data_IF_784726745766
#
_entry.id   IF_784726745766
#
_cell.length_a   1.000
_cell.length_b   1.000
_cell.length_c   1.000
_cell.angle_alpha   90.00
_cell.angle_beta   90.00
_cell.angle_gamma   90.00
#
_symmetry.space_group_name_H-M   'P 1'
#
loop_
_entity.id
_entity.type
_entity.pdbx_description
1 polymer ?
#
# COMPACT_ATOMS: atom_id res chain seq x y z
N UNK A 1 32.38 40.40 -57.04
CA UNK A 1 32.36 40.38 -55.47
C UNK A 1 31.07 39.75 -55.24
N UNK A 2 30.12 39.18 -56.04
CA UNK A 2 28.94 38.72 -55.69
C UNK A 2 27.94 38.46 -54.99
N UNK A 3 27.19 39.16 -53.57
CA UNK A 3 26.61 38.98 -52.47
C UNK A 3 25.13 37.76 -52.73
N UNK A 4 25.39 37.12 -52.68
CA UNK A 4 23.98 35.86 -52.77
C UNK A 4 23.36 35.59 -51.74
N UNK A 5 22.21 36.68 -51.56
CA UNK A 5 21.58 36.43 -50.16
C UNK A 5 20.97 34.82 -49.48
N UNK A 6 21.43 34.69 -48.50
CA UNK A 6 20.54 33.49 -48.31
C UNK A 6 18.98 33.75 -47.65
N UNK A 7 17.89 33.52 -48.17
CA UNK A 7 16.51 33.13 -47.99
C UNK A 7 16.30 32.11 -47.08
N UNK A 8 16.44 32.10 -45.39
CA UNK A 8 16.22 31.07 -44.85
C UNK A 8 14.63 30.65 -44.56
N UNK A 9 14.57 29.64 -45.24
CA UNK A 9 12.96 28.81 -44.83
C UNK A 9 12.98 28.92 -43.11
N UNK A 10 11.93 29.53 -43.03
CA UNK A 10 11.15 29.04 -41.71
C UNK A 10 10.57 27.54 -41.36
N UNK A 11 11.03 26.86 -40.38
CA UNK A 11 10.64 25.46 -40.39
C UNK A 11 8.78 25.64 -40.30
N UNK A 12 8.03 25.22 -40.92
CA UNK A 12 6.80 24.86 -40.75
C UNK A 12 6.88 23.88 -39.56
N UNK A 13 6.43 24.45 -38.31
CA UNK A 13 5.85 23.56 -37.45
C UNK A 13 4.90 22.52 -37.49
N UNK A 14 4.89 21.63 -38.17
CA UNK A 14 3.82 20.75 -38.24
C UNK A 14 3.20 21.06 -36.87
N UNK A 15 1.83 21.02 -36.89
CA UNK A 15 1.22 20.76 -35.41
C UNK A 15 1.40 18.96 -35.16
N UNK A 16 1.43 18.72 -33.84
CA UNK A 16 1.72 17.50 -33.44
C UNK A 16 -0.06 16.75 -33.80
N UNK A 17 0.32 15.48 -33.99
CA UNK A 17 -1.32 14.47 -34.84
C UNK A 17 -2.21 14.45 -33.50
N UNK A 18 -3.31 15.28 -33.52
CA UNK A 18 -4.11 14.67 -32.78
C UNK A 18 -3.92 13.10 -32.34
N UNK A 19 -3.84 12.69 -31.27
CA UNK A 19 -3.85 11.31 -30.48
C UNK A 19 -5.31 11.11 -31.02
N UNK A 20 -5.36 10.10 -31.97
CA UNK A 20 -6.67 9.59 -32.57
C UNK A 20 -7.05 8.71 -31.37
N UNK A 21 -8.69 8.90 -30.71
CA UNK A 21 -9.21 8.45 -29.54
C UNK A 21 -9.14 7.11 -29.56
N UNK A 22 -7.90 5.92 -29.21
CA UNK A 22 -8.60 4.63 -29.02
C UNK A 22 -10.07 4.15 -28.69
N UNK A 23 -10.29 3.38 -29.03
CA UNK A 23 -11.66 2.58 -28.93
C UNK A 23 -12.13 2.41 -27.41
N UNK A 24 -11.02 2.39 -26.37
CA UNK A 24 -11.32 2.37 -25.51
C UNK A 24 -10.30 3.02 -24.05
N UNK A 25 -10.85 4.75 -25.17
CA UNK A 25 -10.97 5.78 -24.41
C UNK A 25 -11.90 5.96 -23.19
N UNK A 26 -12.27 6.41 -22.43
CA UNK A 26 -14.10 7.10 -21.51
C UNK A 26 -14.46 7.99 -22.44
N UNK A 27 -13.61 8.87 -22.62
CA UNK A 27 -14.27 9.95 -23.96
C UNK A 27 -15.22 9.09 -24.83
N UNK A 28 -14.54 8.59 -25.39
CA UNK A 28 -15.17 7.65 -26.79
C UNK A 28 -16.89 7.35 -26.11
N UNK A 29 -16.90 7.16 -24.92
CA UNK A 29 -18.58 6.04 -23.77
C UNK A 29 -18.80 7.53 -23.37
N UNK A 30 -18.47 8.55 -23.35
CA UNK A 30 -19.73 10.05 -23.29
C UNK A 30 -19.09 10.17 -21.52
N UNK A 31 -18.07 9.89 -20.70
CA UNK A 31 -17.19 10.58 -19.70
C UNK A 31 -17.13 11.97 -20.16
N UNK A 32 -17.21 13.14 -19.32
CA UNK A 32 -17.01 14.38 -19.03
C UNK A 32 -15.50 14.55 -19.12
N UNK A 33 -15.17 14.38 -17.40
CA UNK A 33 -14.51 14.43 -16.90
C UNK A 33 -14.22 15.88 -16.14
N UNK A 34 -15.18 16.86 -15.84
CA UNK A 34 -15.30 17.93 -15.39
C UNK A 34 -15.80 18.43 -14.21
N UNK A 35 -15.92 16.94 -13.38
CA UNK A 35 -16.35 17.03 -12.13
C UNK A 35 -17.38 17.28 -11.59
N UNK A 36 -18.28 17.30 -12.35
CA UNK A 36 -19.81 17.99 -12.19
C UNK A 36 -20.53 16.48 -12.60
N UNK A 37 -20.77 16.12 -14.31
CA UNK A 37 -21.27 14.86 -14.43
C UNK A 37 -20.94 13.73 -13.74
N UNK A 38 -21.58 13.11 -13.53
CA UNK A 38 -21.39 11.52 -12.93
C UNK A 38 -21.04 10.80 -14.40
N UNK A 39 -19.79 10.28 -14.37
CA UNK A 39 -19.05 9.78 -15.03
C UNK A 39 -18.56 8.20 -15.32
N UNK A 40 -19.78 7.48 -13.96
CA UNK A 40 -19.45 5.75 -13.36
C UNK A 40 -20.15 5.04 -14.77
N UNK A 41 -20.86 5.57 -15.12
CA UNK A 41 -21.77 4.47 -16.45
C UNK A 41 -20.49 4.64 -17.70
N UNK A 42 -19.76 5.81 -17.83
CA UNK A 42 -19.26 5.49 -19.25
C UNK A 42 -17.70 5.35 -18.83
N UNK A 43 -16.98 5.22 -17.46
CA UNK A 43 -16.12 4.46 -17.45
C UNK A 43 -16.62 2.85 -17.41
N UNK A 44 -17.43 2.30 -16.66
CA UNK A 44 -17.87 0.96 -16.53
C UNK A 44 -17.98 0.49 -18.04
N UNK A 45 -18.77 1.14 -18.56
CA UNK A 45 -18.83 0.41 -20.44
C UNK A 45 -17.65 0.69 -20.87
N UNK A 46 -16.50 1.28 -20.49
CA UNK A 46 -15.33 1.21 -21.12
C UNK A 46 -14.02 -0.19 -20.91
N UNK A 47 -14.77 -0.46 -19.32
CA UNK A 47 -14.53 -1.71 -18.69
C UNK A 47 -14.89 -2.89 -19.11
N UNK A 48 -15.98 -2.81 -19.63
CA UNK A 48 -16.77 -3.75 -20.09
C UNK A 48 -16.25 -4.08 -21.40
N UNK A 49 -16.28 -2.88 -22.70
CA UNK A 49 -15.91 -3.45 -23.65
C UNK A 49 -14.39 -3.96 -23.78
N UNK A 50 -13.30 -3.36 -23.06
CA UNK A 50 -12.04 -4.22 -23.18
C UNK A 50 -12.24 -5.25 -22.32
N UNK A 51 -13.05 -6.08 -21.62
CA UNK A 51 -13.63 -6.56 -21.52
C UNK A 51 -13.79 -7.73 -22.27
N UNK A 52 -14.59 -7.47 -23.06
CA UNK A 52 -15.47 -8.19 -23.87
C UNK A 52 -14.51 -9.00 -25.44
N UNK A 53 -13.48 -7.78 -25.77
CA UNK A 53 -12.56 -7.83 -26.82
C UNK A 53 -11.31 -8.69 -25.87
N UNK A 54 -11.42 -9.09 -24.84
CA UNK A 54 -10.71 -10.13 -23.94
C UNK A 54 -9.33 -9.85 -23.46
N UNK A 55 -9.59 -8.56 -22.90
CA UNK A 55 -8.26 -7.85 -22.58
C UNK A 55 -7.84 -6.10 -22.93
N UNK A 56 -6.84 -5.31 -22.33
CA UNK A 56 -6.65 -3.90 -23.31
C UNK A 56 -6.15 -3.08 -22.15
N UNK A 57 -6.63 -1.98 -22.70
CA UNK A 57 -5.85 -0.51 -21.63
C UNK A 57 -7.21 0.15 -21.77
N UNK A 58 -7.88 0.58 -20.77
CA UNK A 58 -9.06 1.92 -20.43
C UNK A 58 -8.02 3.06 -20.22
N UNK A 59 -8.22 3.65 -21.37
CA UNK A 59 -7.16 5.27 -21.15
C UNK A 59 -8.43 6.15 -20.30
N UNK A 60 -8.17 6.79 -19.29
CA UNK A 60 -8.69 7.84 -18.34
C UNK A 60 -7.58 8.60 -18.96
N UNK A 61 -8.00 9.67 -19.61
CA UNK A 61 -7.59 11.24 -20.08
C UNK A 61 -7.45 11.61 -18.96
N UNK A 62 -6.47 13.18 -19.28
CA UNK A 62 -6.32 14.18 -17.86
C UNK A 62 -8.29 14.69 -17.88
N UNK A 63 -8.26 14.89 -16.36
CA UNK A 63 -9.56 15.37 -16.16
C UNK A 63 -10.14 15.18 -14.81
N UNK A 64 -11.15 15.59 -14.39
CA UNK A 64 -11.80 15.25 -12.98
C UNK A 64 -12.84 14.11 -13.13
N UNK A 65 -13.18 12.89 -12.82
CA UNK A 65 -14.26 11.93 -13.10
C UNK A 65 -15.11 11.81 -11.97
N UNK A 66 -16.50 12.42 -11.97
CA UNK A 66 -16.66 12.18 -10.31
C UNK A 66 -17.65 10.58 -10.58
N UNK A 67 -17.43 9.38 -9.85
CA UNK A 67 -17.96 8.12 -9.82
C UNK A 67 -18.71 8.40 -8.28
N UNK A 68 -20.41 7.86 -8.68
CA UNK A 68 -21.13 7.94 -7.92
C UNK A 68 -21.65 6.02 -7.21
N UNK A 69 -20.84 5.07 -7.62
CA UNK A 69 -21.12 3.98 -7.44
C UNK A 69 -19.48 3.27 -8.19
N UNK A 70 -19.07 1.99 -7.65
CA UNK A 70 -17.84 1.35 -7.86
C UNK A 70 -17.60 1.08 -9.65
N UNK A 71 -16.36 1.52 -9.93
CA UNK A 71 -16.23 0.89 -11.02
C UNK A 71 -15.73 -0.32 -10.96
N UNK A 72 -16.12 -1.86 -11.21
CA UNK A 72 -15.99 -2.95 -11.17
C UNK A 72 -14.91 -3.58 -12.53
N UNK A 73 -13.95 -3.99 -12.31
CA UNK A 73 -13.01 -4.78 -12.72
C UNK A 73 -13.03 -6.55 -12.30
N UNK A 74 -13.92 -7.00 -12.78
CA UNK A 74 -14.25 -8.45 -12.49
C UNK A 74 -14.23 -8.92 -14.01
N UNK A 75 -13.64 -10.78 -13.03
CA UNK A 75 -13.51 -11.72 -13.69
C UNK A 75 -12.55 -12.05 -15.43
N UNK A 76 -12.44 -13.07 -15.67
CA UNK A 76 -11.32 -13.59 -16.52
C UNK A 76 -11.62 -12.55 -17.89
N UNK A 77 -10.47 -11.64 -18.21
CA UNK A 77 -10.16 -11.07 -19.11
C UNK A 77 -8.99 -11.98 -20.64
N UNK A 78 -9.86 -13.32 -20.54
CA UNK A 78 -9.57 -14.36 -21.65
C UNK A 78 -7.98 -14.33 -21.42
N UNK A 79 -7.36 -14.75 -20.62
CA UNK A 79 -6.14 -14.63 -19.75
C UNK A 79 -5.14 -14.04 -20.00
N UNK A 80 -5.57 -13.13 -20.85
CA UNK A 80 -4.63 -11.49 -21.23
C UNK A 80 -4.63 -10.74 -19.78
N UNK A 81 -4.04 -9.26 -20.10
CA UNK A 81 -4.06 -8.34 -18.63
C UNK A 81 -5.25 -7.21 -19.01
N UNK A 82 -5.78 -6.33 -18.24
CA UNK A 82 -6.42 -5.47 -18.42
C UNK A 82 -5.45 -3.99 -17.73
N UNK A 83 -5.04 -3.16 -18.05
CA UNK A 83 -4.48 -1.69 -17.77
C UNK A 83 -5.57 -0.54 -17.37
N UNK A 84 -5.57 -0.30 -16.15
CA UNK A 84 -6.34 0.87 -16.31
C UNK A 84 -5.02 2.33 -16.53
N UNK A 85 -4.80 3.01 -16.96
CA UNK A 85 -4.20 3.90 -17.83
C UNK A 85 -5.11 5.34 -16.94
N UNK A 86 -4.54 6.10 -16.20
CA UNK A 86 -4.78 7.52 -16.04
C UNK A 86 -3.79 8.40 -16.67
N UNK A 87 -3.88 9.19 -16.95
CA UNK A 87 -2.71 10.40 -17.66
C UNK A 87 -2.87 11.53 -17.03
N UNK A 88 -2.74 11.12 -15.60
CA UNK A 88 -3.24 12.70 -14.61
C UNK A 88 -4.74 12.74 -14.22
N UNK A 89 -5.52 11.84 -14.40
CA UNK A 89 -6.95 11.54 -14.15
C UNK A 89 -7.52 11.85 -12.91
N UNK A 90 -7.93 12.27 -12.02
CA UNK A 90 -8.89 11.94 -10.85
C UNK A 90 -10.19 11.58 -10.57
N UNK A 91 -10.01 10.93 -9.59
CA UNK A 91 -11.32 9.85 -9.41
C UNK A 91 -11.83 10.58 -8.43
N UNK A 92 -13.06 11.23 -8.38
CA UNK A 92 -13.93 11.63 -7.38
C UNK A 92 -15.20 10.72 -6.84
N UNK A 93 -14.79 10.31 -6.02
CA UNK A 93 -16.12 9.40 -5.76
C UNK A 93 -16.90 9.86 -4.74
N UNK A 94 -18.27 10.06 -4.21
CA UNK A 94 -19.79 10.36 -4.02
C UNK A 94 -19.97 8.97 -3.30
N UNK A 95 -19.52 8.06 -2.89
CA UNK A 95 -20.56 6.88 -2.22
C UNK A 95 -19.46 6.53 -1.18
N UNK A 96 -20.14 5.56 -0.55
CA UNK A 96 -19.80 4.55 0.44
C UNK A 96 -19.31 3.01 -0.52
N UNK A 97 -18.25 3.03 -0.76
CA UNK A 97 -17.67 1.74 -1.50
C UNK A 97 -16.60 1.90 -2.20
N UNK A 98 -16.09 1.08 -2.82
CA UNK A 98 -14.50 0.85 -3.26
C UNK A 98 -14.91 1.74 -4.60
N UNK A 99 -13.34 2.41 -5.02
CA UNK A 99 -14.16 3.37 -6.19
C UNK A 99 -13.44 2.35 -7.58
N UNK A 100 -12.46 2.11 -7.17
CA UNK A 100 -12.12 0.53 -8.33
C UNK A 100 -12.24 -0.78 -7.40
N UNK A 101 -12.95 -1.71 -8.24
CA UNK A 101 -12.76 -2.75 -7.59
C UNK A 101 -12.38 -4.18 -8.31
N UNK A 102 -11.15 -4.76 -8.00
CA UNK A 102 -10.91 -5.88 -8.93
C UNK A 102 -11.08 -7.35 -7.78
N UNK A 103 -11.96 -7.90 -8.54
CA UNK A 103 -12.59 -9.43 -8.29
C UNK A 103 -12.44 -10.43 -9.14
N UNK A 104 -11.15 -10.84 -9.33
CA UNK A 104 -10.79 -11.66 -10.79
C UNK A 104 -12.28 -13.27 -10.33
N UNK A 105 -12.31 -13.57 -8.91
CA UNK A 105 -13.49 -14.43 -8.67
C UNK A 105 -15.01 -14.14 -8.94
N UNK A 106 -15.31 -12.94 -9.16
CA UNK A 106 -16.57 -12.78 -9.98
C UNK A 106 -16.73 -12.74 -11.36
N UNK A 107 -17.86 -13.56 -11.92
CA UNK A 107 -18.92 -14.10 -11.38
C UNK A 107 -17.79 -15.61 -11.16
N UNK A 108 -18.10 -16.38 -10.17
CA UNK A 108 -18.07 -17.80 -9.38
C UNK A 108 -18.86 -18.87 -10.80
N UNK A 109 -17.56 -19.76 -10.83
CA UNK A 109 -16.42 -20.29 -10.75
C UNK A 109 -14.97 -19.16 -11.49
N UNK A 110 -14.18 -18.76 -10.95
CA UNK A 110 -13.31 -18.46 -11.95
C UNK A 110 -11.75 -19.04 -11.26
N UNK A 111 -11.03 -19.34 -12.35
CA UNK A 111 -10.10 -20.26 -11.73
C UNK A 111 -8.60 -19.26 -11.01
N UNK A 112 -8.16 -19.45 -10.21
CA UNK A 112 -7.63 -18.44 -8.98
C UNK A 112 -6.30 -17.82 -9.68
N UNK A 113 -6.30 -17.86 -10.96
CA UNK A 113 -5.05 -17.09 -11.75
C UNK A 113 -5.47 -16.73 -13.35
N UNK A 114 -6.19 -15.69 -13.29
CA UNK A 114 -6.88 -15.21 -14.92
C UNK A 114 -6.97 -14.24 -14.57
N UNK A 115 -6.65 -13.24 -14.00
CA UNK A 115 -6.79 -11.69 -14.12
C UNK A 115 -5.46 -10.90 -14.00
N UNK A 116 -4.61 -10.70 -14.93
CA UNK A 116 -3.64 -9.85 -14.69
C UNK A 116 -3.86 -8.23 -14.71
N UNK A 117 -3.96 -7.64 -13.58
CA UNK A 117 -4.25 -6.47 -13.91
C UNK A 117 -3.45 -5.13 -13.28
N UNK A 118 -3.77 -4.55 -14.18
CA UNK A 118 -2.56 -3.00 -13.75
C UNK A 118 -3.40 -1.76 -13.62
N UNK A 119 -2.90 -1.14 -13.13
CA UNK A 119 -3.62 0.27 -12.92
C UNK A 119 -2.06 1.55 -12.75
N UNK A 120 -2.43 2.73 -13.42
CA UNK A 120 -1.28 3.61 -13.22
C UNK A 120 -1.47 4.79 -13.50
N UNK A 121 -1.01 5.87 -12.79
CA UNK A 121 -1.35 7.37 -13.20
C UNK A 121 -2.70 7.53 -12.90
N UNK A 122 -3.48 7.13 -11.68
CA UNK A 122 -4.18 7.63 -11.15
C UNK A 122 -4.93 8.56 -9.79
N UNK A 123 -5.01 9.24 -9.74
CA UNK A 123 -5.23 10.24 -8.15
C UNK A 123 -6.82 9.82 -8.14
N UNK A 124 -7.25 9.50 -6.57
CA UNK A 124 -8.34 9.08 -5.83
C UNK A 124 -8.61 10.27 -4.60
N UNK A 125 -9.80 10.83 -5.06
CA UNK A 125 -10.21 11.68 -3.79
C UNK A 125 -11.75 10.91 -3.33
N UNK A 126 -11.59 10.33 -1.75
CA UNK A 126 -12.63 9.60 -1.53
C UNK A 126 -14.07 10.53 -0.68
N UNK A 127 -14.65 9.59 -0.73
CA UNK A 127 -16.26 10.36 0.10
C UNK A 127 -15.64 11.04 1.66
N UNK A 128 -14.67 10.84 2.40
CA UNK A 128 -14.20 11.35 3.24
C UNK A 128 -13.25 9.78 4.14
N UNK A 129 -12.66 10.34 4.85
CA UNK A 129 -12.03 8.87 5.49
C UNK A 129 -12.64 8.48 7.07
N UNK A 130 -13.83 8.88 7.15
CA UNK A 130 -14.69 8.52 8.24
C UNK A 130 -15.88 7.30 7.52
N UNK A 131 -15.95 7.53 6.22
CA UNK A 131 -17.38 6.78 5.34
C UNK A 131 -16.62 5.56 5.62
N UNK A 132 -17.23 4.60 6.33
CA UNK A 132 -17.66 3.00 6.40
C UNK A 132 -17.65 2.34 5.16
N UNK A 133 -16.99 1.91 4.69
CA UNK A 133 -16.84 0.78 3.40
C UNK A 133 -16.26 1.65 2.52
N UNK A 134 -15.50 2.66 2.18
CA UNK A 134 -15.50 3.09 1.31
C UNK A 134 -13.75 2.90 1.28
N UNK A 135 -13.60 2.58 0.03
CA UNK A 135 -12.03 2.48 -0.14
C UNK A 135 -11.15 2.81 -2.07
N UNK A 136 -10.58 3.85 -2.26
CA UNK A 136 -9.78 3.86 -3.19
C UNK A 136 -9.88 2.51 -3.84
N UNK A 137 -8.78 1.82 -3.70
CA UNK A 137 -8.86 0.54 -4.99
C UNK A 137 -8.44 -1.02 -3.67
N UNK A 138 -10.23 -1.47 -4.02
CA UNK A 138 -10.11 -2.84 -3.73
C UNK A 138 -9.71 -3.96 -4.66
N UNK A 139 -9.38 -4.99 -3.75
CA UNK A 139 -8.69 -6.05 -4.26
C UNK A 139 -9.73 -7.06 -3.56
N UNK A 140 -10.31 -8.10 -4.26
CA UNK A 140 -11.25 -9.13 -3.56
C UNK A 140 -11.21 -11.06 -3.99
N UNK A 141 -10.37 -11.49 -3.19
CA UNK A 141 -9.82 -12.42 -3.63
C UNK A 141 -9.04 -13.07 -5.41
N UNK A 142 -8.41 -11.77 -5.30
CA UNK A 142 -7.23 -11.47 -6.21
C UNK A 142 -5.85 -11.43 -6.10
N UNK A 143 -5.03 -12.13 -7.13
CA UNK A 143 -4.06 -12.21 -7.37
C UNK A 143 -3.66 -11.69 -8.78
N UNK A 144 -1.99 -10.72 -8.94
CA UNK A 144 -1.82 -10.53 -9.99
C UNK A 144 -2.13 -9.21 -10.10
N UNK A 145 -2.44 -8.20 -9.51
CA UNK A 145 -2.86 -7.07 -9.43
C UNK A 145 -1.45 -5.70 -9.24
N UNK A 146 -1.29 -5.17 -9.93
CA UNK A 146 0.02 -4.15 -9.74
C UNK A 146 -0.67 -2.55 -9.99
N UNK A 147 -0.23 -2.04 -8.74
CA UNK A 147 -0.69 -0.71 -8.91
C UNK A 147 0.29 0.11 -8.75
N UNK A 148 0.57 1.06 -9.95
CA UNK A 148 1.71 2.46 -9.72
C UNK A 148 1.33 3.98 -10.20
N UNK A 149 2.45 4.88 -9.41
CA UNK A 149 1.96 5.91 -10.15
C UNK A 149 0.89 6.41 -9.30
N UNK A 150 0.02 6.00 -8.39
CA UNK A 150 -1.43 6.20 -8.45
C UNK A 150 -1.52 7.38 -6.53
N UNK A 151 -1.97 8.06 -6.67
CA UNK A 151 -2.53 8.81 -5.59
C UNK A 151 -3.65 8.54 -4.79
N UNK A 152 -3.76 7.70 -3.68
CA UNK A 152 -5.61 7.85 -2.93
C UNK A 152 -5.25 8.20 -1.17
N UNK A 153 -6.25 9.48 -1.28
CA UNK A 153 -6.50 9.72 -0.33
C UNK A 153 -8.00 9.97 0.07
N UNK A 154 -8.26 10.36 0.92
CA UNK A 154 -9.84 10.32 1.81
C UNK A 154 -10.78 9.29 2.28
N UNK A 155 -10.22 7.78 1.92
CA UNK A 155 -11.33 6.80 2.09
C UNK A 155 -10.65 6.49 3.65
N UNK A 156 -12.17 5.43 4.10
CA UNK A 156 -11.54 4.65 4.99
C UNK A 156 -10.41 3.43 4.49
N UNK A 157 -10.33 3.07 3.55
CA UNK A 157 -9.16 2.25 3.28
C UNK A 157 -8.54 3.20 1.85
N UNK A 158 -7.46 3.23 1.86
CA UNK A 158 -6.51 4.06 0.59
C UNK A 158 -6.88 2.54 -0.06
N UNK A 159 -5.96 1.73 0.31
CA UNK A 159 -5.47 0.34 -0.55
C UNK A 159 -6.67 -1.21 0.33
N UNK A 160 -7.79 -1.61 0.06
CA UNK A 160 -8.17 -3.10 0.89
C UNK A 160 -7.73 -4.40 -0.12
N UNK A 161 -7.79 -5.05 1.02
CA UNK A 161 -7.42 -6.53 0.13
C UNK A 161 -8.21 -7.49 0.85
N UNK A 162 -9.33 -8.36 0.55
CA UNK A 162 -9.72 -9.33 1.20
C UNK A 162 -9.76 -10.80 0.84
N UNK A 163 -8.77 -11.62 1.51
CA UNK A 163 -8.15 -12.60 0.63
C UNK A 163 -7.27 -12.42 -0.60
N UNK A 164 -6.55 -11.57 -0.86
CA UNK A 164 -5.96 -11.17 -1.97
C UNK A 164 -4.68 -11.74 -1.89
N UNK A 165 -4.01 -12.27 -2.62
CA UNK A 165 -2.81 -13.33 -2.54
C UNK A 165 -1.55 -12.74 -3.17
N UNK A 166 -1.63 -11.98 -4.66
CA UNK A 166 -0.16 -11.83 -5.35
C UNK A 166 0.06 -10.02 -5.59
N UNK A 167 -0.14 -8.99 -5.00
CA UNK A 167 0.30 -7.88 -5.21
C UNK A 167 1.47 -6.72 -5.16
N UNK A 168 1.44 -6.02 -6.03
CA UNK A 168 2.53 -5.11 -6.41
C UNK A 168 2.07 -3.54 -5.94
N UNK A 169 2.77 -2.91 -5.51
CA UNK A 169 2.23 -1.20 -5.22
C UNK A 169 3.32 -0.56 -5.23
N UNK A 170 3.73 0.17 -6.41
CA UNK A 170 5.07 0.16 -6.55
C UNK A 170 5.18 2.40 -6.55
N UNK A 171 5.70 3.41 -6.22
CA UNK A 171 5.59 4.76 -6.44
C UNK A 171 3.78 5.12 -5.95
N UNK A 172 3.02 4.43 -4.98
CA UNK A 172 1.67 4.95 -4.71
C UNK A 172 2.17 5.58 -3.52
N UNK A 173 1.09 6.81 -3.72
CA UNK A 173 0.68 7.82 -2.20
C UNK A 173 -0.40 7.79 -1.74
N UNK A 174 -0.42 6.67 -0.42
CA UNK A 174 -1.46 6.72 0.31
C UNK A 174 -1.59 7.41 1.74
N UNK A 175 -2.42 8.26 1.30
CA UNK A 175 -2.43 9.64 2.53
C UNK A 175 -4.00 9.94 2.58
N UNK A 176 -3.92 10.30 3.78
CA UNK A 176 -5.24 11.19 4.63
C UNK A 176 -6.49 10.23 4.68
N UNK A 177 -6.43 9.06 4.79
CA UNK A 177 -7.02 8.04 4.56
C UNK A 177 -7.18 7.61 6.17
N UNK A 178 -8.31 6.82 6.89
CA UNK A 178 -8.08 6.13 7.58
C UNK A 178 -7.36 4.89 8.18
N UNK A 179 -6.85 4.15 6.95
CA UNK A 179 -5.96 3.18 6.92
C UNK A 179 -5.74 3.59 5.55
N UNK A 180 -4.28 3.60 5.34
CA UNK A 180 -3.31 3.68 4.63
C UNK A 180 -3.31 2.25 3.30
N UNK A 181 -2.82 1.09 4.04
CA UNK A 181 -3.26 -0.04 3.59
C UNK A 181 -4.14 -0.88 4.35
N UNK A 182 -5.25 -2.13 4.28
CA UNK A 182 -5.70 -2.98 4.72
C UNK A 182 -6.25 -4.26 4.18
N UNK A 183 -5.63 -5.19 5.14
CA UNK A 183 -5.76 -6.72 4.18
C UNK A 183 -6.06 -7.01 5.48
N UNK A 184 -7.68 -8.21 5.10
CA UNK A 184 -7.90 -8.92 5.36
C UNK A 184 -8.11 -10.81 4.70
N UNK A 185 -8.38 -11.61 5.91
CA UNK A 185 -8.55 -13.08 4.85
C UNK A 185 -10.02 -13.42 4.86
N UNK A 186 -10.44 -14.15 3.98
CA UNK A 186 -11.48 -15.06 4.00
C UNK A 186 -11.21 -16.22 4.75
N UNK A 187 -12.50 -17.36 4.65
CA UNK A 187 -12.04 -18.21 5.12
C UNK A 187 -10.80 -19.29 4.37
N UNK A 188 -10.82 -18.81 3.32
CA UNK A 188 -10.01 -19.58 2.02
C UNK A 188 -8.50 -19.07 2.20
N UNK A 189 -8.87 -17.73 2.03
CA UNK A 189 -7.59 -17.20 1.64
C UNK A 189 -7.29 -15.62 2.10
N UNK A 190 -5.86 -15.80 2.59
CA UNK A 190 -5.55 -14.74 3.14
C UNK A 190 -4.62 -13.82 2.43
N UNK A 191 -3.78 -12.94 2.65
CA UNK A 191 -3.02 -11.72 2.51
C UNK A 191 -1.83 -13.05 1.89
N UNK A 192 -0.98 -13.13 0.40
CA UNK A 192 0.03 -13.76 0.45
C UNK A 192 1.42 -13.39 0.32
N UNK A 193 1.30 -13.05 -1.60
CA UNK A 193 2.49 -12.61 -1.55
C UNK A 193 2.23 -10.65 -1.61
N UNK A 194 2.52 -9.85 -0.72
CA UNK A 194 2.40 -8.44 -1.00
C UNK A 194 3.51 -7.26 -0.60
N UNK A 195 3.55 -6.73 -2.16
CA UNK A 195 5.11 -5.93 -1.85
C UNK A 195 4.90 -4.45 -1.95
N UNK A 196 5.22 -3.24 -1.38
CA UNK A 196 5.13 -1.93 -1.43
C UNK A 196 6.85 -1.87 -1.74
N UNK A 197 6.76 -1.16 -3.10
CA UNK A 197 7.80 -0.10 -3.30
C UNK A 197 8.28 1.05 -3.48
N UNK A 198 8.57 1.80 -3.34
CA UNK A 198 8.57 2.93 -3.49
C UNK A 198 8.13 4.03 -3.01
N UNK A 199 6.74 3.07 -1.84
CA UNK A 199 5.93 3.85 -1.40
C UNK A 199 5.45 4.73 -0.59
N UNK A 200 4.41 5.88 -0.23
CA UNK A 200 4.49 6.96 0.67
C UNK A 200 3.21 6.50 1.72
N UNK A 201 3.72 6.58 2.57
CA UNK A 201 2.10 6.00 3.32
C UNK A 201 1.94 7.27 4.30
N UNK A 202 1.34 7.92 4.50
CA UNK A 202 1.64 9.38 5.44
C UNK A 202 -0.15 10.02 5.79
N UNK A 203 0.21 10.57 6.75
CA UNK A 203 -0.74 11.51 7.55
C UNK A 203 -2.50 10.53 7.46
N UNK A 204 -2.28 9.08 7.31
CA UNK A 204 -3.43 8.52 7.74
C UNK A 204 -3.68 8.67 9.30
N UNK A 205 -4.76 8.09 9.93
CA UNK A 205 -4.95 7.54 10.87
C UNK A 205 -4.30 6.25 11.35
N UNK A 206 -4.17 5.29 10.46
CA UNK A 206 -3.02 4.52 10.65
C UNK A 206 -2.60 4.12 8.93
N UNK A 207 -1.20 4.01 8.98
CA UNK A 207 -0.37 3.26 8.06
C UNK A 207 -0.76 2.11 7.27
N UNK A 208 -0.98 1.30 8.27
CA UNK A 208 -1.99 0.37 7.90
C UNK A 208 -2.27 -0.88 9.08
N UNK A 209 -3.21 -1.60 7.89
CA UNK A 209 -3.48 -3.04 8.88
C UNK A 209 -3.28 -4.45 8.39
N UNK A 210 -2.94 -5.20 9.08
CA UNK A 210 -2.91 -6.77 7.81
C UNK A 210 -3.11 -7.52 9.16
N UNK A 211 -3.68 -9.05 8.94
CA UNK A 211 -4.30 -9.93 9.72
C UNK A 211 -4.33 -11.39 8.95
N UNK A 212 -4.51 -12.28 9.89
CA UNK A 212 -4.47 -14.05 9.40
C UNK A 212 -3.77 -14.15 8.23
N UNK A 213 -2.62 -13.81 7.87
CA UNK A 213 -1.20 -14.55 7.69
C UNK A 213 -0.39 -15.15 7.59
N UNK A 214 -0.54 -16.25 8.15
CA UNK A 214 0.37 -17.23 8.97
C UNK A 214 1.81 -17.51 7.98
N UNK A 215 1.56 -17.99 6.77
CA UNK A 215 2.60 -18.69 6.22
C UNK A 215 2.92 -17.73 4.61
N UNK A 216 2.40 -16.15 5.42
CA UNK A 216 2.67 -15.51 4.03
C UNK A 216 3.75 -14.68 4.02
N UNK A 217 3.59 -13.16 3.06
CA UNK A 217 5.09 -12.23 3.23
C UNK A 217 4.39 -11.06 2.41
N UNK A 218 4.61 -10.02 3.45
CA UNK A 218 4.33 -8.50 3.27
C UNK A 218 6.27 -8.27 3.15
N UNK A 219 6.38 -6.99 1.98
CA UNK A 219 7.69 -6.50 2.19
C UNK A 219 6.96 -5.04 1.62
N UNK A 220 7.69 -4.59 2.37
CA UNK A 220 8.08 -2.69 2.29
C UNK A 220 9.61 -2.32 1.88
N UNK A 221 9.75 -2.01 0.44
CA UNK A 221 11.53 -1.68 0.13
C UNK A 221 11.33 -0.23 -0.48
N UNK A 222 12.07 0.56 0.27
CA UNK A 222 12.43 1.94 0.02
C UNK A 222 10.94 2.87 0.36
N UNK A 223 10.34 2.66 1.17
CA UNK A 223 9.15 3.47 1.43
C UNK A 223 9.31 4.01 2.37
N UNK A 224 8.50 5.34 2.55
CA UNK A 224 8.46 6.62 3.24
C UNK A 224 6.71 5.93 3.99
N UNK A 225 7.20 5.76 5.45
CA UNK A 225 5.94 6.14 6.12
C UNK A 225 5.91 7.16 7.26
N UNK A 226 5.23 7.94 6.94
CA UNK A 226 5.81 9.46 8.08
C UNK A 226 4.52 9.82 8.60
N UNK A 227 3.84 10.64 9.51
CA UNK A 227 3.13 11.47 10.09
C UNK A 227 1.79 10.30 10.41
N UNK A 228 1.73 9.49 10.18
CA UNK A 228 0.44 8.71 10.56
C UNK A 228 0.02 8.81 11.70
N UNK A 229 -1.37 9.35 12.38
CA UNK A 229 -1.62 9.44 13.78
C UNK A 229 -0.99 10.54 14.10
N UNK A 230 -0.59 11.76 13.15
CA UNK A 230 0.27 12.83 13.87
C UNK A 230 -0.17 13.73 14.82
N UNK A 231 -1.24 13.72 15.18
CA UNK A 231 -2.16 14.43 16.04
C UNK A 231 -2.25 13.25 17.61
N UNK A 232 -2.06 11.92 16.72
CA UNK A 232 -2.11 11.25 18.02
C UNK A 232 -1.15 11.47 19.48
N UNK A 233 -0.94 10.27 20.48
CA UNK A 233 -0.30 10.26 20.95
C UNK A 233 0.17 8.97 22.04
N UNK A 234 0.86 8.22 23.13
CA UNK A 234 1.28 7.23 23.31
C UNK A 234 0.01 6.44 24.19
N UNK A 235 -1.09 7.13 24.59
CA UNK A 235 -2.39 6.67 25.48
C UNK A 235 -3.56 6.49 24.26
N UNK A 236 -3.54 7.12 23.31
CA UNK A 236 -4.80 6.81 22.61
C UNK A 236 -4.93 5.29 21.91
N UNK A 237 -4.18 4.03 22.19
CA UNK A 237 -4.42 3.08 21.72
C UNK A 237 -4.33 2.57 20.01
N UNK A 238 -3.93 3.58 19.51
CA UNK A 238 -3.64 3.39 17.90
C UNK A 238 -2.05 2.40 17.78
N UNK A 239 -2.01 1.81 16.94
CA UNK A 239 -1.08 1.15 16.30
C UNK A 239 -0.98 1.83 14.84
N UNK A 240 0.25 2.01 14.56
CA UNK A 240 0.63 2.80 12.88
C UNK A 240 0.20 1.63 12.32
N UNK A 241 1.19 0.59 12.46
CA UNK A 241 1.62 -0.85 11.51
C UNK A 241 0.90 -2.08 12.29
N UNK A 242 -0.38 -2.73 11.64
CA UNK A 242 -0.38 -3.56 12.78
C UNK A 242 -0.62 -4.77 11.50
N UNK A 243 0.21 -6.12 12.44
CA UNK A 243 0.35 -7.16 11.61
C UNK A 243 -0.05 -8.15 13.31
N UNK A 244 -1.09 -8.96 12.56
CA UNK A 244 -1.42 -9.89 13.43
C UNK A 244 -1.74 -11.06 12.82
N UNK A 245 -1.58 -12.39 13.39
CA UNK A 245 -1.42 -13.85 12.88
C UNK A 245 0.00 -14.03 11.64
N UNK A 246 0.55 -13.15 11.91
CA UNK A 246 1.58 -12.88 10.84
C UNK A 246 2.73 -13.80 10.00
N UNK A 247 2.35 -13.99 9.37
CA UNK A 247 3.80 -14.86 8.41
C UNK A 247 5.07 -14.17 8.36
N UNK A 248 5.49 -13.18 7.65
CA UNK A 248 6.71 -12.70 7.47
C UNK A 248 6.59 -11.01 6.88
N UNK A 249 7.12 -10.14 7.70
CA UNK A 249 7.10 -9.09 7.40
C UNK A 249 8.45 -8.48 7.19
N UNK A 250 8.77 -7.73 5.77
CA UNK A 250 10.09 -6.69 5.93
C UNK A 250 10.04 -5.84 5.71
N UNK A 251 11.14 -4.84 6.08
CA UNK A 251 10.86 -3.66 5.94
C UNK A 251 12.91 -3.42 5.61
N UNK A 252 12.70 -2.46 4.19
CA UNK A 252 14.51 -2.97 3.90
C UNK A 252 14.62 -1.15 3.00
N UNK A 253 15.38 -0.59 3.81
CA UNK A 253 15.67 0.62 3.59
C UNK A 253 14.33 1.27 3.60
N UNK A 254 13.51 1.49 4.41
CA UNK A 254 12.87 2.35 4.44
C UNK A 254 12.81 3.65 6.04
N UNK A 255 12.30 4.42 5.57
CA UNK A 255 12.10 5.56 6.28
C UNK A 255 10.20 5.83 7.53
N UNK A 256 10.47 5.28 8.69
CA UNK A 256 9.52 5.01 9.61
C UNK A 256 9.41 6.42 10.19
N UNK A 257 8.77 7.74 10.15
CA UNK A 257 9.30 9.07 10.90
C UNK A 257 7.92 9.67 11.07
N UNK A 258 7.97 9.78 12.65
CA UNK A 258 7.01 11.03 13.05
C UNK A 258 5.40 10.30 13.33
N UNK A 259 5.38 8.98 13.35
CA UNK A 259 4.11 8.41 13.40
C UNK A 259 3.58 8.17 14.42
N UNK A 260 2.69 8.55 15.50
CA UNK A 260 2.62 8.24 16.85
C UNK A 260 1.26 7.87 17.58
N UNK A 261 1.04 7.28 18.74
CA UNK A 261 0.09 6.35 18.80
C UNK A 261 0.82 5.71 20.12
N UNK A 262 -0.19 4.74 21.31
CA UNK A 262 0.29 3.11 21.55
C UNK A 262 1.49 2.78 20.77
N UNK A 263 1.48 2.35 19.70
CA UNK A 263 2.65 1.60 18.98
C UNK A 263 3.16 1.75 17.75
N UNK A 264 4.35 2.10 17.35
CA UNK A 264 4.50 2.49 15.56
C UNK A 264 3.99 0.65 15.49
N UNK A 265 4.60 -0.13 15.06
CA UNK A 265 4.91 -1.63 14.78
C UNK A 265 4.57 -2.51 15.74
N UNK A 266 2.90 -3.36 15.48
CA UNK A 266 2.59 -4.52 16.53
C UNK A 266 2.66 -5.64 15.54
N UNK A 267 3.77 -6.74 16.10
CA UNK A 267 3.68 -8.06 15.15
C UNK A 267 3.57 -9.06 16.44
N UNK A 268 2.49 -9.85 15.94
CA UNK A 268 2.08 -10.92 16.45
C UNK A 268 1.78 -12.44 15.59
N UNK A 269 2.94 -12.94 15.23
CA UNK A 269 3.50 -14.21 15.14
C UNK A 269 2.35 -15.29 14.87
N UNK A 270 1.66 -15.96 13.95
CA UNK A 270 0.70 -16.78 13.59
C UNK A 270 1.37 -18.14 13.61
N UNK A 271 3.15 -18.19 13.63
CA UNK A 271 3.28 -19.49 13.68
C UNK A 271 5.17 -19.91 13.31
N UNK A 272 5.58 -20.96 13.67
CA UNK A 272 6.73 -21.25 14.10
C UNK A 272 7.76 -20.92 13.07
N UNK A 273 7.92 -19.82 11.58
CA UNK A 273 8.46 -19.42 10.77
C UNK A 273 8.62 -18.10 11.02
N UNK A 274 7.60 -17.21 11.85
CA UNK A 274 7.03 -15.78 11.74
C UNK A 274 7.85 -14.92 11.93
N UNK A 275 8.35 -14.16 11.21
CA UNK A 275 9.16 -12.65 11.36
C UNK A 275 9.19 -11.79 11.11
N UNK A 276 9.29 -10.59 11.88
CA UNK A 276 9.79 -9.01 11.59
C UNK A 276 11.13 -8.69 11.33
N UNK A 277 11.40 -8.16 10.14
CA UNK A 277 12.82 -8.03 9.78
C UNK A 277 12.94 -6.87 9.28
N UNK A 278 13.66 -5.64 10.37
CA UNK A 278 14.00 -4.27 9.40
C UNK A 278 15.45 -4.37 9.44
N UNK A 279 15.85 -3.84 7.73
CA UNK A 279 16.90 -3.85 7.45
C UNK A 279 17.28 -2.64 6.40
N UNK A 280 18.40 -2.18 7.34
CA UNK A 280 18.62 -0.38 6.59
C UNK A 280 17.74 0.24 6.49
N UNK A 281 17.28 0.30 7.73
CA UNK A 281 15.71 1.23 7.58
C UNK A 281 15.99 2.64 8.76
N UNK A 282 15.57 3.03 8.90
CA UNK A 282 15.68 4.21 10.01
C UNK A 282 13.77 4.45 10.38
N UNK A 283 13.80 3.91 11.56
CA UNK A 283 12.35 4.04 12.44
C UNK A 283 12.68 5.06 13.37
N UNK A 284 12.35 6.23 13.07
CA UNK A 284 12.23 6.94 13.75
C UNK A 284 10.52 7.89 14.38
N UNK A 285 9.90 7.23 14.92
CA UNK A 285 8.67 7.81 15.13
C UNK A 285 8.15 9.07 16.00
N UNK A 286 8.98 9.73 16.34
CA UNK A 286 9.37 10.70 17.22
C UNK A 286 8.44 10.35 18.67
N UNK A 287 8.42 11.61 19.41
CA UNK A 287 8.42 11.67 21.32
C UNK A 287 6.97 11.26 21.54
N UNK A 288 6.03 11.36 20.59
CA UNK A 288 4.59 10.97 21.02
C UNK A 288 4.37 9.57 21.09
N UNK A 289 4.76 8.52 20.98
CA UNK A 289 4.66 6.96 20.26
C UNK A 289 5.28 6.21 22.14
N UNK A 290 4.23 5.64 22.44
CA UNK A 290 4.54 4.34 23.37
C UNK A 290 5.95 3.21 23.46
N UNK A 291 5.56 2.48 22.82
CA UNK A 291 6.28 1.58 21.99
C UNK A 291 6.80 1.36 20.69
N UNK A 292 7.88 1.91 20.38
CA UNK A 292 8.29 1.55 18.34
C UNK A 292 7.93 0.07 18.00
N UNK A 293 8.52 -0.97 18.69
CA UNK A 293 8.81 -2.49 17.76
C UNK A 293 8.24 -2.59 19.36
N UNK A 294 6.42 -3.51 18.60
CA UNK A 294 5.98 -4.41 19.94
C UNK A 294 5.61 -5.74 19.19
N UNK A 295 6.53 -6.91 19.55
CA UNK A 295 6.87 -8.14 19.46
C UNK A 295 5.83 -9.15 20.21
N UNK A 296 4.29 -9.67 19.98
CA UNK A 296 2.84 -9.98 20.78
C UNK A 296 2.85 -10.99 20.44
N UNK A 297 2.50 -11.69 21.53
CA UNK A 297 2.26 -13.42 21.53
C UNK A 297 0.87 -13.99 21.66
N UNK A 298 0.03 -13.00 21.03
CA UNK A 298 -1.11 -13.31 21.09
C UNK A 298 -1.88 -14.32 20.47
N UNK A 299 -0.84 -14.97 19.77
CA UNK A 299 -1.08 -16.20 19.12
C UNK A 299 0.19 -16.93 18.90
N UNK A 300 0.30 -16.75 20.01
CA UNK A 300 1.46 -17.93 20.50
C UNK A 300 3.18 -17.54 20.40
N UNK A 301 4.03 -17.57 20.88
CA UNK A 301 5.56 -17.21 21.24
C UNK A 301 6.32 -17.82 19.78
N UNK A 302 5.83 -17.51 18.78
CA UNK A 302 5.99 -17.71 17.41
C UNK A 302 6.86 -16.57 16.44
N UNK A 303 6.82 -15.40 16.95
CA UNK A 303 7.77 -14.73 15.96
C UNK A 303 9.27 -14.38 16.44
N UNK A 304 9.83 -13.89 15.39
CA UNK A 304 11.24 -13.46 15.61
C UNK A 304 11.44 -12.25 14.92
N UNK A 305 12.35 -11.41 15.83
CA UNK A 305 12.61 -10.02 15.27
C UNK A 305 13.92 -10.18 14.50
N UNK A 306 14.33 -9.75 13.44
CA UNK A 306 15.39 -9.16 13.19
C UNK A 306 15.78 -7.73 12.44
N UNK A 307 16.59 -7.05 13.90
CA UNK A 307 17.15 -5.72 12.73
C UNK A 307 18.61 -5.57 12.56
N UNK A 308 18.56 -5.53 11.82
CA UNK A 308 19.98 -5.52 11.15
C UNK A 308 20.50 -4.32 10.19
N UNK A 309 21.42 -3.37 10.60
CA UNK A 309 22.13 -2.15 10.26
C UNK A 309 20.64 -1.09 10.09
N UNK A 310 19.94 -1.46 10.95
CA UNK A 310 19.02 -0.60 11.00
C UNK A 310 18.90 0.27 12.22
N UNK A 311 18.55 1.74 12.64
CA UNK A 311 18.37 2.13 13.19
C UNK A 311 16.77 2.87 14.26
N UNK A 312 16.57 2.08 15.21
CA UNK A 312 15.69 2.71 16.04
C UNK A 312 15.64 3.43 17.07
N UNK A 313 14.62 4.35 17.17
CA UNK A 313 15.74 5.82 18.20
C UNK A 313 14.16 6.19 18.81
N UNK A 314 14.46 6.68 19.99
CA UNK A 314 13.42 6.66 21.37
C UNK A 314 11.77 7.10 20.84
N UNK A 315 11.30 6.03 21.07
CA UNK A 315 9.90 6.45 21.85
C UNK A 315 9.97 7.14 23.29
N UNK A 316 8.69 8.10 23.18
CA UNK A 316 8.07 8.13 24.97
C UNK A 316 8.40 6.63 26.12
N UNK A 317 8.28 5.27 25.50
CA UNK A 317 8.36 4.57 26.47
C UNK A 317 9.35 3.97 26.14
N UNK A 318 8.67 2.31 25.76
CA UNK A 318 9.80 1.01 25.15
C UNK A 318 10.20 1.45 23.82
N UNK A 319 11.47 1.10 23.47
CA UNK A 319 12.08 1.08 22.44
C UNK A 319 11.66 -0.25 21.58
N UNK A 320 11.71 -1.62 22.16
CA UNK A 320 11.61 -2.93 22.00
C UNK A 320 10.53 -3.46 23.13
N UNK A 321 9.52 -4.26 22.37
CA UNK A 321 9.06 -5.07 23.33
C UNK A 321 8.72 -6.24 22.92
N UNK A 322 9.71 -7.46 24.18
CA UNK A 322 9.67 -8.62 23.52
C UNK A 322 8.82 -9.08 24.40
N UNK A 323 7.56 -10.01 23.43
CA UNK A 323 6.40 -10.74 24.60
C UNK A 323 7.13 -12.27 24.95
N UNK A 324 6.74 -12.96 25.62
CA UNK A 324 7.32 -13.97 26.19
C UNK A 324 7.39 -14.80 25.42
N UNK A 325 8.67 -15.62 25.39
CA UNK A 325 9.09 -17.19 24.11
C UNK A 325 9.40 -16.18 23.07
N UNK A 326 10.12 -14.80 22.78
CA UNK A 326 9.66 -14.58 21.75
C UNK A 326 11.40 -14.31 21.25
N UNK A 327 11.96 -14.42 20.22
CA UNK A 327 13.85 -14.38 19.92
C UNK A 327 13.78 -13.09 19.10
N UNK A 328 15.02 -12.74 19.12
CA UNK A 328 15.42 -11.53 18.84
C UNK A 328 16.78 -11.60 18.63
N UNK A 329 17.37 -11.08 17.45
CA UNK A 329 18.85 -10.34 17.00
C UNK A 329 18.73 -9.08 16.29
N UNK A 330 19.56 -8.56 17.23
CA UNK A 330 19.57 -6.74 16.79
C UNK A 330 21.04 -6.63 16.51
N UNK A 331 21.31 -5.93 15.65
CA UNK A 331 22.56 -5.79 14.98
C UNK A 331 22.66 -4.22 14.24
N UNK A 332 23.30 -3.25 14.85
CA UNK A 332 23.11 -1.92 14.89
C UNK A 332 22.93 -0.78 16.55
N UNK A 333 22.92 0.03 15.76
CA UNK A 333 22.81 1.44 16.93
C UNK A 333 21.12 1.25 17.20
N UNK A 334 20.81 0.78 18.52
CA UNK A 334 19.55 1.22 18.96
C UNK A 334 19.31 2.53 20.38
N UNK A 335 18.70 3.58 19.85
CA UNK A 335 18.87 4.57 21.14
C UNK A 335 17.53 4.16 21.76
N UNK A 336 18.05 3.27 23.25
CA UNK A 336 16.50 2.98 23.97
C UNK A 336 16.69 1.74 24.49
N UNK A 337 16.03 1.45 25.70
CA UNK A 337 15.89 0.51 26.21
C UNK A 337 14.88 -0.90 25.65
N UNK A 338 15.54 -2.16 25.55
CA UNK A 338 14.93 -3.47 24.60
C UNK A 338 13.79 -4.05 26.20
N UNK A 339 12.71 -4.23 26.06
CA UNK A 339 12.13 -4.82 27.53
C UNK A 339 11.45 -6.08 27.29
N UNK A 340 11.05 -6.56 28.14
CA UNK A 340 9.85 -7.82 28.04
C UNK A 340 10.84 -8.81 28.19
N UNK A 341 10.84 -10.33 27.72
CA UNK A 341 11.03 -11.72 27.84
C UNK A 341 12.76 -11.03 27.11
N UNK A 342 13.91 -11.46 27.19
CA UNK A 342 15.17 -10.90 26.78
C UNK A 342 15.69 -12.76 26.82
N UNK A 343 15.64 -13.51 27.26
CA UNK A 343 16.34 -15.01 27.51
C UNK A 343 16.14 -15.32 25.60
N UNK A 344 15.83 -15.22 25.25
CA UNK A 344 16.25 -15.42 23.57
C UNK A 344 16.60 -14.17 22.45
N UNK A 345 17.19 -13.03 23.24
CA UNK A 345 18.13 -11.98 22.80
C UNK A 345 19.52 -12.22 22.59
N UNK A 346 19.69 -11.67 21.44
CA UNK A 346 20.75 -11.55 21.04
C UNK A 346 21.60 -10.45 20.24
N UNK A 347 22.10 -8.94 21.13
CA UNK A 347 22.44 -8.26 20.37
C UNK A 347 23.80 -7.63 20.18
N UNK A 348 24.45 -6.67 19.06
CA UNK A 348 25.33 -6.54 18.51
C UNK A 348 25.63 -4.90 18.10
N UNK A 349 25.83 -3.97 19.51
CA UNK A 349 26.32 -2.97 19.18
C UNK A 349 27.80 -2.39 20.43
N UNK A 350 27.70 -1.26 19.71
CA UNK A 350 29.31 -0.69 20.73
C UNK A 350 30.16 -1.80 20.86
N UNK A 351 30.83 -2.60 19.26
CA UNK A 351 31.59 -3.29 19.14
C UNK A 351 31.74 -4.59 19.67
N UNK A 352 30.40 -4.73 20.76
CA UNK A 352 30.33 -5.83 22.05
C UNK A 352 28.80 -6.68 21.02
N UNK A 353 29.20 -8.05 21.85
CA UNK A 353 27.91 -9.30 21.50
C UNK A 353 27.39 -9.63 23.27
N UNK A 354 26.10 -9.26 23.34
CA UNK A 354 25.25 -9.48 24.76
C UNK A 354 24.03 -10.47 23.95
N UNK A 355 23.41 -11.42 25.18
CA UNK A 355 22.72 -12.22 24.97
C UNK A 355 21.76 -12.51 26.39
N UNK A 356 20.54 -12.73 26.57
CA UNK A 356 19.62 -13.00 27.66
C UNK A 356 19.28 -11.99 28.52
N UNK A 357 19.40 -10.28 28.11
CA UNK A 357 19.12 -9.31 28.30
C UNK A 357 20.32 -8.86 28.79
N UNK A 358 21.72 -9.44 29.24
CA UNK A 358 22.90 -8.77 29.53
C UNK A 358 22.68 -7.17 28.56
N UNK A 359 22.91 -6.01 29.28
CA UNK A 359 23.41 -4.86 28.17
C UNK A 359 24.79 -5.03 27.28
N UNK A 360 24.90 -4.89 26.21
CA UNK A 360 26.19 -5.33 25.43
C UNK A 360 27.02 -3.91 26.48
#
# INVERSE_FOLDING_TARGET
>A
MDRRQFLGAAPLFAAAPAVAKSRHDVLSFNAAGDGVKDDTASIQRTVDEVKLVGGGVVRIPEGTYKISAPIRVYGNFQFRSIKILGENAEIVSTHAGPAFEFDPSSPTPAPQVKQRSEMDGLSFSGPGRDIAGSSGISIINGATVRVRNCKVRGYEKGISGVGALILRFLEVELYGNAYGYHFTSTKTFGANDIHFTSCFIFENTKAGFAENFPNSVITFNQCEIEGNNFDGNGDDGVVTMEFSNAGKVTLVGCHVEENHGRANIVFAGGNRSSSLNIIGSEILPGRRISTVVEMATNFGPFGHLHVIGSRITSGRGNQIDLGLGISACIIGETEGGISGDLSKLVVIKDGKVATGGIEP
#
